data_IF_989345637564
#
_entry.id   IF_989345637564
#
_cell.length_a   1.000
_cell.length_b   1.000
_cell.length_c   1.000
_cell.angle_alpha   90.00
_cell.angle_beta   90.00
_cell.angle_gamma   90.00
#
_symmetry.space_group_name_H-M   'P 1'
#
loop_
_entity.id
_entity.type
_entity.pdbx_description
1 polymer ?
#
# COMPACT_ATOMS: atom_id res chain seq x y z
N UNK A 1 2.14 -28.38 -8.11
CA UNK A 1 2.61 -27.66 -9.37
C UNK A 1 1.20 -27.38 -10.22
N UNK A 2 0.64 -26.29 -10.37
CA UNK A 2 -0.46 -25.49 -11.13
C UNK A 2 -0.53 -24.09 -10.37
N UNK A 3 -0.54 -23.30 -11.27
CA UNK A 3 -0.25 -22.61 -12.75
C UNK A 3 0.06 -21.53 -12.33
N UNK A 4 1.64 -21.01 -13.40
CA UNK A 4 2.07 -19.72 -13.15
C UNK A 4 1.20 -19.57 -14.75
N UNK A 5 -0.40 -18.40 -14.00
CA UNK A 5 -0.82 -17.18 -15.26
C UNK A 5 0.24 -16.68 -16.16
N UNK A 6 0.38 -17.15 -17.24
CA UNK A 6 1.34 -16.88 -18.04
C UNK A 6 0.47 -15.36 -18.68
N UNK A 7 1.07 -14.46 -18.69
CA UNK A 7 0.37 -13.23 -19.30
C UNK A 7 0.05 -13.30 -20.28
N UNK A 8 -0.63 -13.62 -21.43
CA UNK A 8 -1.18 -13.71 -22.40
C UNK A 8 -0.91 -11.90 -23.53
N UNK A 9 -0.25 -12.02 -23.81
CA UNK A 9 0.51 -10.95 -24.70
C UNK A 9 0.01 -11.77 -25.79
N UNK A 10 -1.26 -12.18 -26.55
CA UNK A 10 -1.39 -12.18 -27.55
C UNK A 10 -1.27 -11.22 -28.62
N UNK A 11 -0.18 -11.82 -29.27
CA UNK A 11 0.43 -10.81 -30.88
C UNK A 11 1.37 -9.36 -30.16
N UNK A 12 2.43 -9.49 -30.21
CA UNK A 12 2.97 -8.45 -30.50
C UNK A 12 4.54 -8.97 -31.32
N UNK A 13 4.48 -8.95 -32.94
CA UNK A 13 5.56 -9.16 -33.62
C UNK A 13 6.74 -8.71 -33.03
N UNK A 14 7.81 -9.39 -33.24
CA UNK A 14 9.57 -8.79 -32.63
C UNK A 14 9.97 -8.08 -33.52
N UNK A 15 9.46 -7.00 -34.34
CA UNK A 15 10.31 -6.15 -35.14
C UNK A 15 9.61 -4.67 -34.39
N UNK A 16 10.66 -3.90 -33.45
CA UNK A 16 10.17 -2.34 -33.69
C UNK A 16 9.36 -1.93 -32.63
N UNK A 17 9.59 -2.31 -31.76
CA UNK A 17 9.57 -0.79 -30.74
C UNK A 17 9.90 -0.97 -28.97
N UNK A 18 11.06 -0.52 -28.86
CA UNK A 18 11.18 -0.59 -27.63
C UNK A 18 10.11 0.41 -26.69
N UNK A 19 9.05 0.07 -26.19
CA UNK A 19 8.19 0.12 -25.32
C UNK A 19 8.10 -0.38 -24.26
N UNK A 20 8.70 -0.82 -23.39
CA UNK A 20 8.54 -1.47 -21.99
C UNK A 20 7.04 -0.65 -21.91
N UNK A 21 5.78 -1.58 -21.54
CA UNK A 21 4.94 -1.23 -21.43
C UNK A 21 4.96 -0.81 -19.94
N UNK A 22 4.16 0.13 -19.49
CA UNK A 22 4.77 0.60 -17.78
C UNK A 22 3.99 0.11 -17.38
N UNK A 23 3.64 -1.28 -17.16
CA UNK A 23 3.22 -2.36 -16.36
C UNK A 23 3.88 -3.41 -15.91
N UNK A 24 5.26 -3.02 -15.65
CA UNK A 24 6.21 -3.57 -15.05
C UNK A 24 6.24 -3.06 -13.41
N UNK A 25 5.76 -2.28 -13.33
CA UNK A 25 5.27 -2.07 -11.83
C UNK A 25 4.03 -2.19 -11.36
N UNK A 26 3.67 -3.47 -11.21
CA UNK A 26 2.17 -3.82 -10.21
C UNK A 26 2.60 -3.54 -8.99
N UNK A 27 2.19 -3.05 -8.00
CA UNK A 27 2.04 -2.78 -6.57
C UNK A 27 0.24 -3.41 -7.13
N UNK A 28 -0.51 -3.85 -6.97
CA UNK A 28 -1.82 -3.55 -6.88
C UNK A 28 -2.68 -3.28 -5.90
N UNK A 29 -2.22 -4.56 -4.54
CA UNK A 29 -2.14 -3.68 -3.23
C UNK A 29 -1.30 -3.84 -1.94
N UNK A 30 -0.89 -3.14 -0.98
CA UNK A 30 -0.26 -3.13 0.21
C UNK A 30 -1.52 -2.97 1.01
N UNK A 31 -1.33 -3.39 2.24
CA UNK A 31 -2.19 -2.90 3.70
C UNK A 31 -1.08 -3.68 4.74
N UNK A 32 -1.14 -2.56 5.86
CA UNK A 32 -0.38 -2.39 7.07
C UNK A 32 -1.75 -2.76 8.09
N UNK A 33 -1.91 -3.73 8.88
CA UNK A 33 -2.94 -3.81 10.20
C UNK A 33 -2.96 -3.11 11.52
N UNK A 34 -1.46 -2.67 11.54
CA UNK A 34 -1.04 -1.71 12.74
C UNK A 34 -0.42 -0.85 12.53
N UNK A 35 -0.74 0.25 11.39
CA UNK A 35 0.20 1.17 10.26
C UNK A 35 0.60 1.78 11.95
N UNK A 36 -0.03 2.70 12.75
CA UNK A 36 0.20 3.69 13.40
C UNK A 36 0.16 5.03 12.54
N UNK A 37 1.36 5.80 12.06
CA UNK A 37 1.21 6.94 12.03
C UNK A 37 1.62 6.84 10.20
N UNK A 38 1.30 5.47 10.07
CA UNK A 38 1.58 5.22 8.63
C UNK A 38 2.96 5.29 7.87
N UNK A 39 4.25 4.89 8.49
CA UNK A 39 5.36 5.00 8.19
C UNK A 39 5.65 4.00 7.22
N UNK A 40 5.32 3.08 7.20
CA UNK A 40 5.58 1.74 6.48
C UNK A 40 4.76 2.13 5.03
N UNK A 41 3.86 2.26 4.82
CA UNK A 41 2.69 2.67 3.96
C UNK A 41 3.16 3.97 2.88
N UNK A 42 3.61 5.05 3.63
CA UNK A 42 4.21 6.22 3.13
C UNK A 42 5.72 6.22 2.58
N UNK A 43 6.72 5.09 3.17
CA UNK A 43 7.80 5.05 2.59
C UNK A 43 7.59 4.03 1.40
N UNK A 44 6.70 2.96 1.62
CA UNK A 44 6.95 2.33 0.47
C UNK A 44 6.30 2.67 -0.64
N UNK A 45 5.51 3.72 -0.71
CA UNK A 45 4.33 5.00 -1.37
C UNK A 45 5.76 5.85 -2.01
N UNK A 46 6.44 6.22 -1.67
CA UNK A 46 7.49 7.12 -1.93
C UNK A 46 8.71 6.09 -2.40
N UNK A 47 8.50 4.89 -2.21
CA UNK A 47 9.69 4.33 -2.85
C UNK A 47 9.43 3.41 -4.11
N UNK A 48 8.32 3.23 -4.42
CA UNK A 48 7.74 2.92 -5.48
C UNK A 48 7.22 4.12 -6.55
N UNK A 49 7.25 5.15 -6.10
CA UNK A 49 7.01 6.26 -6.71
C UNK A 49 8.56 6.76 -7.36
N UNK A 50 8.96 6.68 -6.66
CA UNK A 50 10.25 6.92 -6.89
C UNK A 50 11.44 5.92 -8.42
N UNK A 51 10.68 4.68 -8.53
CA UNK A 51 11.27 3.52 -9.26
C UNK A 51 10.12 3.88 -10.09
N UNK A 52 9.14 3.85 -10.26
CA UNK A 52 7.72 4.41 -11.37
C UNK A 52 8.84 5.71 -12.29
N UNK A 53 9.47 6.88 -11.61
CA UNK A 53 9.81 8.35 -12.02
C UNK A 53 11.22 8.01 -12.55
N UNK A 54 11.84 6.92 -12.14
CA UNK A 54 13.46 6.45 -13.25
C UNK A 54 12.70 5.73 -14.49
N UNK A 55 11.20 5.05 -14.41
CA UNK A 55 11.18 3.86 -15.28
C UNK A 55 10.43 5.10 -16.26
N UNK A 56 9.69 5.95 -15.92
CA UNK A 56 9.02 7.56 -16.88
C UNK A 56 10.48 8.75 -17.18
N UNK A 57 11.18 8.12 -16.94
CA UNK A 57 13.03 9.45 -16.82
C UNK A 57 13.58 8.57 -17.93
N UNK A 58 13.81 7.24 -18.18
CA UNK A 58 14.01 6.24 -18.97
C UNK A 58 13.28 6.04 -20.37
N UNK A 59 12.01 6.07 -20.53
CA UNK A 59 11.02 6.12 -21.81
C UNK A 59 10.93 7.27 -22.45
N UNK A 60 11.09 8.21 -21.60
CA UNK A 60 11.04 9.79 -22.29
C UNK A 60 12.75 9.68 -23.21
N UNK A 61 13.65 9.29 -22.78
CA UNK A 61 15.29 9.51 -23.55
C UNK A 61 15.23 11.19 -23.32
N UNK A 62 14.94 12.46 -23.23
CA UNK A 62 14.62 13.31 -24.02
C UNK A 62 14.16 13.73 -24.76
N UNK A 63 12.76 13.06 -25.52
CA UNK A 63 11.53 13.12 -26.14
C UNK A 63 10.54 14.05 -25.64
N UNK A 64 10.62 15.36 -26.21
CA UNK A 64 9.42 16.16 -25.33
C UNK A 64 8.42 15.21 -26.70
N UNK A 65 7.24 14.47 -25.98
CA UNK A 65 6.14 14.21 -26.32
C UNK A 65 4.86 15.25 -26.80
N UNK A 66 5.42 16.19 -27.84
CA UNK A 66 4.33 16.95 -28.44
C UNK A 66 3.00 16.58 -29.16
N UNK A 67 2.00 16.39 -28.48
CA UNK A 67 0.73 16.18 -28.66
C UNK A 67 -0.14 14.85 -28.58
N UNK A 68 0.33 14.30 -27.14
CA UNK A 68 -0.71 13.50 -27.08
C UNK A 68 -1.70 13.82 -25.34
N UNK A 69 -2.87 14.83 -25.93
CA UNK A 69 -3.46 14.61 -25.45
C UNK A 69 -3.97 13.58 -24.08
N UNK A 70 -4.05 13.56 -22.44
CA UNK A 70 -4.90 12.71 -21.63
C UNK A 70 -4.69 11.69 -20.97
N UNK A 71 -3.49 11.15 -20.66
CA UNK A 71 -2.85 9.94 -20.13
C UNK A 71 -2.28 10.20 -18.71
N UNK A 72 -2.53 10.56 -17.58
CA UNK A 72 -1.95 10.84 -16.49
C UNK A 72 -0.97 9.49 -16.75
N UNK A 73 0.79 9.79 -16.83
CA UNK A 73 1.71 8.49 -16.37
C UNK A 73 1.62 7.77 -15.61
N UNK A 74 1.11 8.24 -14.74
CA UNK A 74 1.33 7.85 -13.13
C UNK A 74 0.07 6.96 -12.97
N UNK A 75 0.76 5.15 -12.29
CA UNK A 75 -0.09 4.22 -12.09
C UNK A 75 -0.23 4.15 -10.54
N UNK A 76 0.84 4.55 -10.15
CA UNK A 76 0.88 4.09 -8.50
C UNK A 76 0.06 5.12 -7.41
N UNK A 77 -0.56 4.66 -7.19
CA UNK A 77 -1.86 6.02 -6.39
C UNK A 77 -1.81 5.12 -4.73
N UNK A 78 -2.34 6.29 -3.98
CA UNK A 78 -2.12 6.29 -2.82
C UNK A 78 -3.36 5.03 -2.50
N UNK A 79 -4.49 5.21 -3.10
CA UNK A 79 -5.59 4.23 -2.71
C UNK A 79 -5.36 2.63 -2.82
N UNK A 80 -3.82 2.57 -3.42
CA UNK A 80 -3.25 0.59 -2.95
C UNK A 80 -3.00 0.68 -1.93
N UNK A 81 -2.93 1.43 -0.71
CA UNK A 81 -2.15 1.21 0.11
C UNK A 81 -3.62 1.46 1.23
N UNK A 82 -3.89 0.60 2.24
CA UNK A 82 -4.97 0.21 3.09
C UNK A 82 -4.02 0.14 4.43
N UNK A 83 -4.66 0.63 5.31
CA UNK A 83 -3.93 0.87 7.22
C UNK A 83 -5.16 0.99 7.83
N UNK A 84 -5.38 -0.17 9.27
CA UNK A 84 -5.86 -0.82 10.17
C UNK A 84 -5.07 0.21 11.68
N UNK A 85 -5.57 0.89 12.06
CA UNK A 85 -5.04 1.77 13.71
C UNK A 85 -6.41 2.04 14.31
N UNK A 86 -5.36 1.63 15.72
CA UNK A 86 -6.85 1.71 16.93
C UNK A 86 -7.16 3.41 17.39
N UNK A 87 -5.68 3.89 16.88
CA UNK A 87 -5.92 5.65 17.92
C UNK A 87 -6.12 6.56 16.58
N UNK A 88 -7.30 7.30 16.82
CA UNK A 88 -8.15 8.50 15.73
C UNK A 88 -7.03 9.02 15.24
N UNK A 89 -5.92 9.78 16.39
CA UNK A 89 -5.00 10.56 15.75
C UNK A 89 -3.52 9.91 15.14
N UNK A 90 -3.25 8.58 15.46
CA UNK A 90 -2.72 8.21 14.49
C UNK A 90 -3.27 7.91 12.99
N UNK A 91 -4.22 7.57 13.12
CA UNK A 91 -4.92 7.35 11.48
C UNK A 91 -5.02 8.79 10.72
N UNK A 92 -5.34 10.03 11.45
CA UNK A 92 -5.33 11.27 11.06
C UNK A 92 -4.17 11.52 10.72
N UNK A 93 -2.79 11.06 11.09
CA UNK A 93 -1.45 11.59 10.74
C UNK A 93 -1.28 10.94 9.58
N UNK A 94 -1.67 9.35 9.41
CA UNK A 94 -1.15 8.31 8.61
C UNK A 94 -1.30 9.02 6.94
N UNK A 95 -3.10 9.11 7.33
CA UNK A 95 -3.80 10.27 6.03
C UNK A 95 -3.42 10.93 5.89
N UNK A 96 -2.91 12.00 6.49
CA UNK A 96 -2.36 13.41 6.27
C UNK A 96 -1.01 13.05 5.60
N UNK A 97 0.05 12.06 6.04
CA UNK A 97 1.44 12.24 5.48
C UNK A 97 1.46 10.98 4.11
N UNK A 98 0.12 10.48 4.16
CA UNK A 98 0.04 9.61 2.24
C UNK A 98 0.14 10.57 1.49
N UNK A 99 -0.98 11.87 1.64
CA UNK A 99 -1.30 13.03 0.74
C UNK A 99 -0.14 13.51 0.49
N UNK A 100 0.93 14.05 1.58
CA UNK A 100 2.08 14.72 1.84
C UNK A 100 2.87 14.09 0.83
N UNK A 101 2.97 12.71 0.89
CA UNK A 101 3.99 11.92 0.27
C UNK A 101 3.95 12.31 -1.39
N UNK A 102 1.80 12.07 -1.78
CA UNK A 102 1.57 12.08 -2.60
C UNK A 102 1.82 13.51 -3.70
N UNK A 103 1.65 14.78 -2.84
CA UNK A 103 1.98 15.88 -3.70
C UNK A 103 3.66 15.97 -3.46
N UNK A 104 4.31 15.42 -3.18
CA UNK A 104 5.86 15.83 -3.51
C UNK A 104 6.11 14.62 -4.21
N UNK A 105 5.28 13.34 -4.56
CA UNK A 105 5.65 12.59 -5.71
C UNK A 105 5.27 13.57 -6.95
N UNK A 106 3.97 13.77 -7.26
CA UNK A 106 3.61 14.29 -8.54
C UNK A 106 4.66 15.48 -9.01
N UNK A 107 4.74 16.48 -7.19
CA UNK A 107 6.27 17.27 -7.97
C UNK A 107 7.29 16.59 -8.80
N UNK A 108 7.90 15.53 -8.14
CA UNK A 108 9.17 14.66 -8.88
C UNK A 108 8.36 14.28 -10.07
N UNK A 109 7.44 14.10 -10.28
CA UNK A 109 7.11 13.21 -11.47
C UNK A 109 7.29 14.55 -12.76
N UNK A 110 6.46 15.59 -12.09
CA UNK A 110 6.23 16.89 -13.26
C UNK A 110 7.13 17.21 -13.87
N UNK A 111 8.41 17.18 -12.63
CA UNK A 111 10.01 17.91 -13.74
C UNK A 111 10.87 16.95 -14.28
N UNK A 112 10.14 15.77 -14.08
CA UNK A 112 10.40 14.61 -15.32
C UNK A 112 9.73 14.68 -16.86
N UNK A 113 8.42 15.03 -16.08
CA UNK A 113 7.60 14.47 -17.86
C UNK A 113 7.24 16.15 -18.57
N UNK A 114 8.00 17.24 -17.68
CA UNK A 114 7.52 18.52 -18.35
C UNK A 114 6.42 19.00 -18.69
N UNK A 115 5.07 18.17 -18.06
CA UNK A 115 4.02 18.23 -18.08
C UNK A 115 3.30 19.29 -16.45
N UNK A 116 2.44 19.97 -16.33
CA UNK A 116 1.53 20.14 -15.63
C UNK A 116 0.01 19.18 -15.06
N UNK A 117 0.74 18.71 -13.89
CA UNK A 117 -0.42 17.83 -13.17
C UNK A 117 -1.03 18.10 -12.17
N UNK A 118 -2.79 18.39 -12.01
CA UNK A 118 -3.42 18.34 -11.69
C UNK A 118 -3.55 17.98 -10.07
N UNK A 119 -2.60 18.16 -9.26
CA UNK A 119 -2.97 17.34 -7.53
C UNK A 119 -4.57 17.69 -6.93
N UNK A 120 -4.69 19.16 -7.26
CA UNK A 120 -5.88 19.65 -6.75
C UNK A 120 -6.96 19.43 -7.40
N UNK A 121 -8.55 19.02 -6.50
CA UNK A 121 -8.55 18.86 -5.33
C UNK A 121 -8.01 17.48 -4.87
N UNK A 122 -8.26 17.26 -3.94
CA UNK A 122 -7.64 16.06 -3.31
C UNK A 122 -8.61 14.96 -3.59
N UNK A 123 -8.30 13.82 -4.84
CA UNK A 123 -9.40 12.93 -5.33
C UNK A 123 -9.47 11.63 -4.99
N UNK A 124 -8.13 11.52 -4.45
CA UNK A 124 -7.60 10.15 -3.72
C UNK A 124 -8.13 9.93 -1.94
N UNK A 125 -8.14 8.94 -2.06
CA UNK A 125 -8.92 8.43 -0.40
C UNK A 125 -7.55 7.37 0.03
N UNK A 126 -7.03 8.08 1.24
CA UNK A 126 -6.46 6.86 1.87
C UNK A 126 -7.27 6.11 2.32
N UNK A 127 -7.05 4.98 2.17
CA UNK A 127 -7.99 3.78 2.74
C UNK A 127 -7.26 3.28 4.27
N UNK A 128 -7.08 4.35 5.12
CA UNK A 128 -6.64 4.11 6.64
C UNK A 128 -7.93 4.26 7.54
N UNK A 129 -8.23 3.52 8.17
CA UNK A 129 -9.51 2.64 9.31
C UNK A 129 -9.29 3.13 10.59
N UNK A 130 -10.01 3.58 11.60
CA UNK A 130 -10.10 3.74 12.98
C UNK A 130 -10.76 2.34 13.62
N UNK A 131 -9.95 1.17 14.25
CA UNK A 131 -10.70 0.16 13.90
C UNK A 131 -9.66 -0.71 14.97
N UNK A 132 -10.12 -1.60 15.64
CA UNK A 132 -9.12 -2.88 16.44
C UNK A 132 -8.73 -4.12 15.33
N UNK A 133 -7.77 -4.05 14.96
CA UNK A 133 -7.05 -5.00 13.85
C UNK A 133 -7.70 -6.52 14.08
N UNK A 134 -7.75 -6.94 15.40
CA UNK A 134 -7.81 -8.33 16.02
C UNK A 134 -9.56 -8.34 15.65
N UNK A 135 -10.41 -7.68 15.96
CA UNK A 135 -11.87 -8.14 16.29
C UNK A 135 -12.77 -7.86 14.95
N UNK A 136 -11.93 -7.08 13.71
CA UNK A 136 -12.75 -7.17 12.82
C UNK A 136 -12.65 -8.05 11.52
N UNK A 137 -12.84 -8.04 10.44
CA UNK A 137 -12.56 -8.96 9.76
C UNK A 137 -11.76 -8.26 8.57
N UNK A 138 -10.66 -8.11 8.16
CA UNK A 138 -9.74 -7.83 7.60
C UNK A 138 -10.18 -7.41 6.41
N UNK A 139 -10.92 -8.61 5.39
CA UNK A 139 -11.69 -8.71 4.34
C UNK A 139 -12.59 -7.74 3.77
N UNK A 140 -13.31 -6.70 4.79
CA UNK A 140 -14.03 -5.56 5.29
C UNK A 140 -13.04 -4.46 4.86
N UNK A 141 -12.17 -4.55 4.62
CA UNK A 141 -11.25 -3.17 4.55
C UNK A 141 -10.50 -3.49 3.41
N UNK A 142 -9.54 -4.26 2.95
CA UNK A 142 -9.08 -4.63 1.62
C UNK A 142 -9.34 -6.46 1.49
N UNK A 143 -9.48 -6.43 -0.03
CA UNK A 143 -10.16 -7.54 -0.32
C UNK A 143 -9.25 -8.59 -0.50
N UNK A 144 -9.37 -9.28 -0.07
CA UNK A 144 -8.45 -11.01 0.34
C UNK A 144 -7.40 -10.93 -1.50
N UNK A 145 -8.36 -10.76 -2.75
CA UNK A 145 -7.34 -11.32 -3.65
C UNK A 145 -7.29 -10.17 -4.02
N UNK A 146 -6.96 -9.14 -3.75
CA UNK A 146 -6.33 -7.86 -4.14
C UNK A 146 -5.04 -7.66 -3.42
N UNK A 147 -4.94 -8.11 -2.34
CA UNK A 147 -3.59 -7.90 -1.20
C UNK A 147 -2.57 -8.70 -2.08
N UNK A 148 -1.25 -8.06 -2.31
CA UNK A 148 -0.12 -8.71 -2.40
C UNK A 148 0.53 -8.59 -1.13
N UNK A 149 1.00 -7.39 -0.32
CA UNK A 149 1.73 -7.24 0.59
C UNK A 149 0.92 -7.07 1.63
N UNK A 150 1.18 -7.55 3.21
CA UNK A 150 0.87 -7.63 4.18
C UNK A 150 2.38 -7.11 5.43
N UNK A 151 2.40 -5.59 5.81
CA UNK A 151 3.22 -5.22 6.46
C UNK A 151 3.31 -4.50 7.60
N UNK A 152 4.29 -4.15 8.24
CA UNK A 152 3.92 -3.26 9.69
C UNK A 152 4.67 -3.91 11.15
N UNK A 153 4.52 -3.44 11.62
CA UNK A 153 4.86 -2.76 13.07
C UNK A 153 3.96 -3.20 14.32
N UNK A 154 3.64 -4.47 14.73
CA UNK A 154 1.93 -4.27 15.06
C UNK A 154 2.68 -4.36 16.75
N UNK A 155 2.11 -4.03 17.75
CA UNK A 155 2.33 -3.74 19.24
C UNK A 155 2.70 -4.58 20.07
N UNK A 156 4.42 -4.85 20.51
CA UNK A 156 4.07 -5.96 21.58
C UNK A 156 4.00 -5.90 23.36
N UNK A 157 3.66 -6.40 23.37
CA UNK A 157 3.13 -6.27 24.81
C UNK A 157 3.07 -7.94 25.50
N UNK A 158 3.93 -8.12 26.75
CA UNK A 158 4.10 -9.53 27.14
C UNK A 158 3.17 -10.14 27.93
N UNK A 159 3.13 -11.30 27.87
CA UNK A 159 2.21 -11.65 28.50
C UNK A 159 1.49 -11.25 29.49
N UNK A 160 2.09 -10.92 30.83
CA UNK A 160 2.15 -10.18 32.05
C UNK A 160 1.37 -8.73 32.23
N UNK A 161 2.11 -8.13 31.15
CA UNK A 161 1.81 -6.35 30.67
C UNK A 161 0.26 -6.76 30.31
N UNK A 162 0.49 -7.31 29.55
CA UNK A 162 -1.23 -6.91 28.69
C UNK A 162 -2.81 -6.50 29.93
N UNK A 163 -3.19 -5.69 29.23
CA UNK A 163 -4.71 -4.79 30.17
C UNK A 163 -5.54 -6.21 29.31
N UNK A 164 -6.61 -5.89 29.92
CA UNK A 164 -7.76 -6.46 29.89
C UNK A 164 -8.43 -6.97 28.11
N UNK A 165 -8.47 -5.84 27.37
CA UNK A 165 -8.90 -5.88 26.29
C UNK A 165 -8.42 -6.37 25.49
N UNK A 166 -6.99 -6.93 25.59
CA UNK A 166 -5.58 -7.08 24.81
C UNK A 166 -5.80 -8.84 24.96
N UNK A 167 -5.96 -8.89 26.76
CA UNK A 167 -6.72 -10.36 26.97
C UNK A 167 -7.25 -10.93 26.09
N UNK A 168 -8.25 -10.21 25.85
CA UNK A 168 -9.91 -10.75 25.12
C UNK A 168 -9.57 -10.80 23.85
N UNK A 169 -9.28 -9.88 23.50
CA UNK A 169 -8.60 -9.95 21.76
C UNK A 169 -7.61 -11.16 21.61
N UNK A 170 -7.12 -11.71 22.72
CA UNK A 170 -5.47 -13.14 21.99
C UNK A 170 -7.04 -13.84 22.11
N UNK A 171 -7.53 -14.23 23.30
CA UNK A 171 -8.85 -15.04 23.46
C UNK A 171 -10.11 -15.42 22.17
N UNK A 172 -10.27 -14.17 21.60
CA UNK A 172 -10.72 -14.35 20.29
C UNK A 172 -10.01 -14.45 19.00
N UNK A 173 -8.74 -14.38 18.68
CA UNK A 173 -7.67 -15.05 17.79
C UNK A 173 -7.32 -16.24 17.85
N UNK A 174 -7.46 -16.75 19.30
CA UNK A 174 -6.98 -18.35 19.77
C UNK A 174 -7.42 -18.91 20.23
N UNK A 175 -8.84 -19.06 19.41
CA UNK A 175 -9.84 -19.95 20.33
C UNK A 175 -9.88 -21.50 20.73
N UNK A 176 -9.77 -21.60 21.94
CA UNK A 176 -9.63 -23.36 22.66
C UNK A 176 -8.25 -23.46 22.61
N UNK A 177 -7.34 -22.77 22.51
CA UNK A 177 -5.81 -22.95 22.24
C UNK A 177 -5.23 -22.81 23.70
N UNK A 178 -4.85 -24.02 24.36
CA UNK A 178 -4.40 -24.06 25.62
C UNK A 178 -2.86 -23.02 25.86
N UNK A 179 -3.22 -22.33 26.73
CA UNK A 179 -1.96 -21.29 26.96
C UNK A 179 -1.45 -19.94 26.08
N UNK A 180 -2.56 -19.47 25.43
CA UNK A 180 -2.63 -18.65 24.56
C UNK A 180 -2.18 -17.28 25.14
N UNK A 181 -3.18 -16.68 26.55
CA UNK A 181 -2.73 -15.85 27.62
C UNK A 181 -1.08 -15.66 27.74
N UNK A 182 -0.06 -16.73 27.55
CA UNK A 182 1.48 -16.49 27.55
C UNK A 182 2.19 -15.77 26.46
N UNK A 183 1.28 -15.91 25.21
CA UNK A 183 1.79 -15.31 23.92
C UNK A 183 2.10 -13.84 24.37
N UNK A 184 3.22 -13.13 23.65
CA UNK A 184 3.15 -11.33 23.33
C UNK A 184 2.20 -11.60 22.59
N UNK A 185 1.37 -10.09 22.92
CA UNK A 185 0.42 -9.70 22.03
C UNK A 185 0.49 -9.82 20.49
N UNK A 186 1.85 -8.96 19.95
CA UNK A 186 1.98 -9.52 18.36
C UNK A 186 1.71 -10.71 17.75
N UNK A 187 1.75 -11.65 18.71
CA UNK A 187 1.43 -12.77 17.68
C UNK A 187 0.07 -12.84 17.19
N UNK A 188 -1.15 -12.17 17.87
CA UNK A 188 -2.27 -12.32 17.17
C UNK A 188 -2.10 -11.72 15.93
N UNK A 189 -1.60 -11.05 15.82
CA UNK A 189 -1.66 -10.64 14.32
C UNK A 189 -0.68 -11.70 13.10
N UNK A 190 0.09 -12.72 13.49
CA UNK A 190 0.42 -13.29 13.02
C UNK A 190 -0.69 -14.60 13.00
N UNK A 191 -1.32 -15.00 13.23
CA UNK A 191 -2.65 -15.97 13.50
C UNK A 191 -3.81 -15.60 12.77
N UNK A 192 -4.03 -14.24 12.87
CA UNK A 192 -5.44 -13.04 12.01
C UNK A 192 -5.02 -13.45 10.88
#
# INVERSE_FOLDING_TARGET
>A
MRGVQKCTCAGASLRGRYSAPLCCIKLDTATDPACGSGNFLTETYISIRRLENKVLAELQKGQIRFGFEEANPIQVSIAQFYGIEINDFAVTVAKTALWIAESQMMKETEAIVLMQLDFLPLKTNASIIESNALQINWEDVVPKMSVNYIMGNPPFVGARMMNKVQKDDIALVFPGWKNAGNLDYVCCWYKK
#
